data_IF_880369828826
#
_entry.id   IF_880369828826
#
_cell.length_a   1.000
_cell.length_b   1.000
_cell.length_c   1.000
_cell.angle_alpha   90.00
_cell.angle_beta   90.00
_cell.angle_gamma   90.00
#
_symmetry.space_group_name_H-M   'P 1'
#
loop_
_entity.id
_entity.type
_entity.pdbx_description
1 polymer ?
#
# COMPACT_ATOMS: atom_id res chain seq x y z
N UNK A 1 -10.15 -0.96 -15.40
CA UNK A 1 -9.59 0.42 -15.34
C UNK A 1 -9.04 0.83 -13.84
N UNK A 2 -7.85 1.13 -13.46
CA UNK A 2 -7.78 1.44 -12.34
C UNK A 2 -8.04 3.25 -12.28
N UNK A 3 -8.81 3.85 -12.63
CA UNK A 3 -8.94 4.99 -12.82
C UNK A 3 -10.57 5.32 -12.92
N UNK A 4 -10.90 6.35 -11.94
CA UNK A 4 -12.54 6.40 -11.70
C UNK A 4 -13.48 6.74 -12.89
N UNK A 5 -12.46 7.47 -14.05
CA UNK A 5 -13.24 7.61 -15.22
C UNK A 5 -12.30 7.48 -16.39
N UNK A 6 -13.13 7.07 -17.53
CA UNK A 6 -12.86 7.44 -18.82
C UNK A 6 -13.27 8.10 -19.89
N UNK A 7 -12.20 8.41 -20.94
CA UNK A 7 -12.99 9.84 -21.62
C UNK A 7 -13.47 9.30 -23.19
N UNK A 8 -14.44 9.66 -23.85
CA UNK A 8 -14.16 9.48 -25.08
C UNK A 8 -14.60 10.46 -25.96
N UNK A 9 -13.53 11.42 -26.57
CA UNK A 9 -13.10 12.38 -27.22
C UNK A 9 -12.95 12.64 -28.52
N UNK A 10 -14.30 13.33 -29.05
CA UNK A 10 -13.98 14.16 -30.34
C UNK A 10 -13.67 15.61 -30.79
N UNK A 11 -12.84 15.85 -31.69
CA UNK A 11 -12.34 17.06 -32.42
C UNK A 11 -10.47 17.00 -31.79
N UNK A 12 -10.04 15.89 -31.40
CA UNK A 12 -8.52 15.35 -31.16
C UNK A 12 -8.05 15.06 -32.32
N UNK A 13 -7.07 14.75 -32.55
CA UNK A 13 -5.91 14.06 -33.69
C UNK A 13 -5.68 13.07 -32.74
N UNK A 14 -5.77 11.71 -33.23
CA UNK A 14 -5.56 10.58 -32.88
C UNK A 14 -3.72 10.42 -33.22
N UNK A 15 -3.17 10.94 -33.75
CA UNK A 15 -1.87 10.69 -33.90
C UNK A 15 -0.92 11.85 -33.29
N UNK A 16 -1.46 12.96 -33.77
CA UNK A 16 -0.81 13.97 -33.30
C UNK A 16 -1.08 14.56 -31.63
N UNK A 17 -2.23 14.11 -30.84
CA UNK A 17 -3.12 14.80 -30.02
C UNK A 17 -3.30 16.17 -30.01
N UNK A 18 -3.50 16.53 -31.15
CA UNK A 18 -3.59 18.62 -31.26
C UNK A 18 -4.93 18.59 -31.21
N UNK A 19 -5.48 19.24 -30.86
CA UNK A 19 -6.96 19.92 -30.62
C UNK A 19 -7.82 20.57 -32.46
N UNK A 20 -8.16 19.50 -32.94
CA UNK A 20 -8.58 19.73 -34.59
C UNK A 20 -9.95 20.67 -34.15
N UNK A 21 -10.73 20.33 -33.78
CA UNK A 21 -12.31 20.48 -33.15
C UNK A 21 -13.09 19.25 -33.87
N UNK A 22 -14.43 19.54 -33.74
CA UNK A 22 -14.84 18.28 -34.50
C UNK A 22 -16.87 19.13 -34.85
N UNK A 23 -17.66 19.11 -35.50
CA UNK A 23 -19.07 19.00 -36.54
C UNK A 23 -19.97 18.18 -35.16
N UNK A 24 -19.66 17.48 -34.70
CA UNK A 24 -20.29 16.28 -33.46
C UNK A 24 -21.05 17.37 -32.72
N UNK A 25 -22.22 17.02 -32.73
CA UNK A 25 -22.56 17.46 -31.40
C UNK A 25 -23.77 16.37 -30.77
N UNK A 26 -22.91 15.82 -29.68
CA UNK A 26 -23.94 14.56 -29.11
C UNK A 26 -24.73 14.55 -28.47
N UNK A 27 -25.40 16.05 -27.83
CA UNK A 27 -26.55 16.01 -27.45
C UNK A 27 -27.86 16.11 -28.08
N UNK A 28 -27.60 16.34 -29.44
CA UNK A 28 -28.56 16.73 -30.59
C UNK A 28 -28.26 15.51 -31.43
N UNK A 29 -27.14 14.27 -31.20
CA UNK A 29 -27.17 13.21 -32.30
C UNK A 29 -28.01 12.15 -31.91
N UNK A 30 -28.44 11.84 -33.09
CA UNK A 30 -29.89 10.72 -33.24
C UNK A 30 -29.10 9.63 -33.85
N UNK A 31 -29.72 8.12 -33.16
CA UNK A 31 -30.09 6.98 -33.86
C UNK A 31 -31.23 6.37 -34.25
N UNK A 32 -31.60 6.48 -35.57
CA UNK A 32 -32.90 6.29 -36.18
C UNK A 32 -33.51 7.51 -35.90
N UNK A 33 -35.13 7.68 -34.84
CA UNK A 33 -35.65 8.58 -34.44
C UNK A 33 -35.46 8.71 -32.97
N UNK A 34 -34.46 8.30 -32.38
CA UNK A 34 -33.74 8.42 -30.50
C UNK A 34 -32.67 9.11 -30.71
N UNK A 35 -32.69 10.15 -29.67
CA UNK A 35 -31.63 10.91 -29.34
C UNK A 35 -30.22 9.76 -29.12
N UNK A 36 -29.69 9.85 -29.42
CA UNK A 36 -27.78 9.07 -28.72
C UNK A 36 -28.01 8.53 -27.33
N UNK A 37 -28.20 9.73 -26.34
CA UNK A 37 -28.40 9.61 -25.11
C UNK A 37 -29.23 8.30 -24.66
N UNK A 38 -30.18 8.99 -25.11
CA UNK A 38 -31.62 7.71 -25.15
C UNK A 38 -31.45 6.69 -25.68
N UNK A 39 -30.67 6.30 -26.86
CA UNK A 39 -30.54 4.79 -27.38
C UNK A 39 -29.61 4.67 -26.69
N UNK A 40 -28.64 4.81 -25.93
CA UNK A 40 -27.59 4.56 -25.01
C UNK A 40 -28.15 3.51 -23.72
N UNK A 41 -29.21 4.77 -23.34
CA UNK A 41 -29.74 4.32 -21.52
C UNK A 41 -30.55 3.13 -22.02
N UNK A 42 -31.20 3.03 -23.51
CA UNK A 42 -31.79 2.20 -23.62
C UNK A 42 -31.20 0.50 -23.51
N UNK A 43 -30.21 0.98 -24.11
CA UNK A 43 -29.15 -0.45 -24.65
C UNK A 43 -28.04 -1.10 -23.39
N UNK A 44 -28.11 -0.08 -22.36
CA UNK A 44 -27.18 -0.11 -21.82
C UNK A 44 -27.77 -0.49 -20.14
N UNK A 45 -27.05 -1.33 -19.43
CA UNK A 45 -27.51 -1.88 -18.16
C UNK A 45 -28.09 -0.86 -17.37
N UNK A 46 -28.76 -0.63 -16.42
CA UNK A 46 -29.13 0.61 -15.41
C UNK A 46 -27.89 0.78 -14.60
N UNK A 47 -26.90 0.17 -14.18
CA UNK A 47 -25.57 1.03 -13.53
C UNK A 47 -24.42 0.96 -14.63
N UNK A 48 -24.65 1.65 -15.71
CA UNK A 48 -24.13 2.72 -16.62
C UNK A 48 -24.11 4.00 -16.40
N UNK A 49 -23.03 5.00 -16.01
CA UNK A 49 -22.75 6.20 -15.75
C UNK A 49 -22.23 6.61 -16.67
N UNK A 50 -22.85 7.60 -17.40
CA UNK A 50 -21.85 8.61 -18.26
C UNK A 50 -22.92 9.58 -18.36
N UNK A 51 -22.04 10.52 -19.07
CA UNK A 51 -22.11 12.10 -19.13
C UNK A 51 -21.93 12.82 -20.66
N UNK A 52 -22.41 13.44 -21.30
CA UNK A 52 -22.10 14.16 -22.23
C UNK A 52 -21.39 15.90 -22.25
N UNK A 53 -20.35 16.23 -22.44
CA UNK A 53 -19.65 17.65 -21.88
C UNK A 53 -19.36 17.97 -23.35
N UNK A 54 -19.77 19.15 -23.47
CA UNK A 54 -18.96 19.99 -24.99
C UNK A 54 -18.45 21.30 -24.37
N UNK A 55 -16.84 21.17 -24.92
CA UNK A 55 -16.09 22.66 -24.26
C UNK A 55 -15.54 23.15 -25.83
N UNK A 56 -15.44 24.01 -25.81
CA UNK A 56 -14.52 25.48 -26.92
C UNK A 56 -13.13 25.60 -25.92
N UNK A 57 -12.29 25.12 -26.86
CA UNK A 57 -10.86 25.66 -26.41
C UNK A 57 -10.31 25.94 -27.83
N UNK A 58 -10.20 27.22 -27.27
CA UNK A 58 -9.13 28.20 -28.57
C UNK A 58 -9.81 28.23 -29.57
N UNK A 59 -11.76 28.50 -29.41
CA UNK A 59 -12.73 28.29 -30.90
C UNK A 59 -12.81 27.29 -31.65
N UNK A 60 -11.88 25.98 -30.54
CA UNK A 60 -12.56 25.25 -31.28
C UNK A 60 -13.33 23.97 -30.69
N UNK A 61 -14.61 23.68 -31.38
CA UNK A 61 -15.29 22.88 -30.22
C UNK A 61 -14.93 21.12 -30.34
N UNK A 62 -14.86 20.65 -28.90
CA UNK A 62 -14.91 19.70 -28.55
C UNK A 62 -15.85 18.89 -27.85
N UNK A 63 -16.16 17.65 -28.40
CA UNK A 63 -16.91 16.73 -27.43
C UNK A 63 -16.83 15.54 -26.72
N UNK A 64 -17.25 15.65 -25.62
CA UNK A 64 -16.93 14.25 -24.83
C UNK A 64 -17.61 13.23 -24.06
N UNK A 65 -17.53 12.56 -23.85
CA UNK A 65 -18.77 11.51 -23.24
C UNK A 65 -17.35 10.57 -21.70
N UNK A 66 -17.69 11.46 -20.91
CA UNK A 66 -17.38 11.04 -19.33
C UNK A 66 -17.73 10.14 -18.65
N UNK A 67 -17.03 8.91 -18.71
CA UNK A 67 -17.59 7.47 -18.53
C UNK A 67 -17.46 7.05 -16.85
N UNK A 68 -18.15 6.89 -15.94
CA UNK A 68 -18.10 6.76 -14.73
C UNK A 68 -17.83 5.16 -14.86
N UNK A 69 -16.54 4.94 -13.73
CA UNK A 69 -16.45 3.34 -13.56
C UNK A 69 -17.63 2.53 -12.83
N UNK A 70 -17.90 1.49 -13.68
CA UNK A 70 -18.85 0.62 -13.01
C UNK A 70 -18.67 0.13 -11.73
N UNK A 71 -19.74 -0.20 -10.83
CA UNK A 71 -19.86 -0.43 -9.17
C UNK A 71 -21.15 -1.30 -9.07
N UNK A 72 -19.91 -2.51 -8.54
CA UNK A 72 -21.15 -3.95 -8.02
C UNK A 72 -21.23 -5.08 -9.05
N UNK A 73 -21.47 -4.12 -10.33
CA UNK A 73 -21.75 -5.55 -11.40
C UNK A 73 -21.22 -4.58 -12.79
N UNK A 74 -20.96 -5.57 -14.12
CA UNK A 74 -20.41 -4.90 -14.87
C UNK A 74 -22.04 -4.63 -15.81
N UNK A 75 -21.35 -3.50 -16.49
CA UNK A 75 -21.55 -3.18 -17.70
C UNK A 75 -22.32 -3.46 -18.48
N UNK A 76 -23.32 -4.12 -19.11
CA UNK A 76 -24.30 -4.45 -20.64
C UNK A 76 -24.03 -4.21 -21.44
N UNK A 77 -24.10 -4.29 -23.08
CA UNK A 77 -24.77 -3.84 -23.95
C UNK A 77 -25.27 -4.70 -24.46
N UNK A 78 -26.92 -4.67 -24.63
CA UNK A 78 -27.78 -6.03 -24.95
C UNK A 78 -27.97 -6.96 -24.15
N UNK A 79 -27.64 -6.88 -22.98
CA UNK A 79 -27.52 -8.04 -21.55
C UNK A 79 -25.81 -8.65 -22.43
N UNK A 80 -25.32 -7.96 -22.82
CA UNK A 80 -24.10 -9.26 -23.09
C UNK A 80 -22.91 -8.16 -22.59
N UNK A 81 -21.67 -8.86 -21.85
CA UNK A 81 -20.88 -7.84 -21.20
C UNK A 81 -19.47 -8.24 -22.39
N UNK A 82 -18.53 -7.51 -22.34
CA UNK A 82 -18.05 -7.33 -23.33
C UNK A 82 -16.42 -7.28 -22.97
N UNK A 83 -15.49 -7.45 -23.28
CA UNK A 83 -14.06 -7.27 -23.39
C UNK A 83 -13.21 -7.05 -24.74
N UNK A 84 -12.40 -5.68 -24.59
CA UNK A 84 -11.80 -5.25 -25.25
C UNK A 84 -10.02 -6.03 -25.13
N UNK A 85 -10.08 -7.16 -26.38
CA UNK A 85 -8.42 -7.79 -26.56
C UNK A 85 -7.90 -7.43 -27.23
N UNK A 86 -6.81 -6.14 -27.53
CA UNK A 86 -5.79 -5.92 -28.69
C UNK A 86 -7.32 -4.65 -29.21
N UNK A 87 -7.19 -5.08 -30.71
CA UNK A 87 -8.20 -4.28 -31.18
C UNK A 87 -9.98 -4.59 -31.53
N UNK A 88 -9.80 -5.93 -30.95
CA UNK A 88 -10.81 -6.81 -31.35
C UNK A 88 -11.77 -6.81 -29.81
N UNK A 89 -13.08 -6.07 -30.11
CA UNK A 89 -14.37 -6.14 -29.28
C UNK A 89 -14.53 -7.87 -28.88
N UNK A 90 -14.71 -8.52 -28.16
CA UNK A 90 -15.13 -9.90 -28.00
C UNK A 90 -15.94 -10.15 -26.54
N UNK A 91 -16.90 -11.10 -26.34
CA UNK A 91 -17.70 -10.98 -25.66
C UNK A 91 -17.05 -11.94 -24.39
N UNK A 92 -17.27 -11.18 -23.49
CA UNK A 92 -16.58 -11.56 -21.97
C UNK A 92 -16.70 -13.03 -21.50
N UNK A 93 -18.23 -13.43 -21.43
CA UNK A 93 -18.27 -15.05 -21.15
C UNK A 93 -17.15 -16.06 -21.87
N UNK A 94 -16.65 -15.43 -23.32
CA UNK A 94 -15.79 -16.57 -23.94
C UNK A 94 -13.96 -16.37 -22.55
N UNK A 95 -13.97 -15.19 -22.03
CA UNK A 95 -13.21 -15.57 -20.76
C UNK A 95 -13.40 -15.54 -19.49
N UNK A 96 -13.65 -17.01 -18.71
CA UNK A 96 -14.16 -17.08 -18.15
C UNK A 96 -12.85 -16.67 -16.50
N UNK A 97 -11.86 -16.55 -17.01
CA UNK A 97 -10.98 -15.93 -15.76
C UNK A 97 -11.03 -14.41 -15.89
N UNK A 98 -10.86 -13.66 -17.12
CA UNK A 98 -11.33 -12.49 -17.12
C UNK A 98 -12.58 -12.37 -16.55
N UNK A 99 -13.48 -12.94 -16.43
CA UNK A 99 -15.17 -12.58 -16.34
C UNK A 99 -14.56 -12.67 -14.50
N UNK A 100 -14.47 -13.42 -14.15
CA UNK A 100 -14.05 -13.62 -12.46
C UNK A 100 -13.58 -12.66 -12.06
N UNK A 101 -12.46 -11.93 -12.96
CA UNK A 101 -11.55 -11.19 -12.32
C UNK A 101 -11.96 -9.70 -12.59
N UNK A 102 -13.16 -9.30 -13.63
CA UNK A 102 -13.76 -8.41 -13.82
C UNK A 102 -14.97 -8.54 -12.55
N UNK A 103 -15.13 -9.22 -12.22
CA UNK A 103 -16.16 -9.73 -11.09
C UNK A 103 -15.91 -9.42 -9.19
N UNK A 104 -14.95 -10.00 -9.42
CA UNK A 104 -13.92 -9.49 -7.98
C UNK A 104 -14.05 -7.78 -7.85
N UNK A 105 -13.29 -7.15 -9.32
CA UNK A 105 -13.19 -5.73 -9.13
C UNK A 105 -14.53 -5.10 -8.70
N UNK A 106 -15.49 -5.43 -9.35
CA UNK A 106 -16.63 -4.55 -9.94
C UNK A 106 -17.35 -4.32 -8.09
N UNK A 107 -17.41 -6.15 -7.61
CA UNK A 107 -17.79 -6.12 -5.87
C UNK A 107 -16.97 -5.43 -5.40
N UNK A 108 -17.76 -4.18 -5.14
CA UNK A 108 -17.25 -3.41 -3.79
C UNK A 108 -18.03 -3.49 -2.45
N UNK A 109 -17.77 -4.96 -2.19
CA UNK A 109 -18.30 -5.43 -0.85
C UNK A 109 -16.59 -5.01 -0.33
N UNK A 110 -15.94 -3.85 0.18
CA UNK A 110 -14.71 -4.13 0.86
C UNK A 110 -14.17 -5.42 1.60
N UNK A 111 -13.14 -6.37 1.16
CA UNK A 111 -13.14 -7.88 1.57
C UNK A 111 -13.34 -7.92 3.33
N UNK A 112 -12.78 -6.41 4.13
CA UNK A 112 -13.38 -6.69 5.57
C UNK A 112 -14.44 -6.32 5.68
N UNK A 113 -15.74 -6.03 4.74
CA UNK A 113 -17.07 -6.33 5.45
C UNK A 113 -18.13 -7.33 5.06
N UNK A 114 -17.25 -8.37 4.34
CA UNK A 114 -17.77 -9.78 3.90
C UNK A 114 -17.73 -10.78 5.25
N UNK A 115 -19.03 -11.27 5.26
CA UNK A 115 -19.28 -12.37 6.71
C UNK A 115 -17.83 -13.46 6.16
N UNK A 116 -16.95 -13.72 6.88
CA UNK A 116 -16.12 -14.98 7.16
C UNK A 116 -16.78 -16.10 7.46
N UNK A 117 -17.31 -16.17 8.35
CA UNK A 117 -18.50 -17.00 9.07
C UNK A 117 -19.98 -16.58 9.03
N UNK A 118 -20.83 -17.44 9.66
CA UNK A 118 -22.36 -17.24 9.80
C UNK A 118 -23.13 -18.44 10.31
N UNK A 119 -23.97 -17.78 10.71
CA UNK A 119 -24.90 -18.51 11.22
C UNK A 119 -24.48 -19.07 12.67
N UNK A 120 -23.81 -17.80 13.36
CA UNK A 120 -23.66 -18.42 14.78
C UNK A 120 -24.18 -17.68 15.89
N UNK A 121 -24.41 -18.50 17.21
CA UNK A 121 -24.51 -17.56 18.22
C UNK A 121 -23.82 -16.65 18.89
N UNK A 122 -24.17 -16.12 19.55
CA UNK A 122 -23.58 -14.80 20.41
C UNK A 122 -22.28 -15.36 21.42
N UNK A 123 -22.60 -16.52 21.84
CA UNK A 123 -21.47 -17.32 22.82
C UNK A 123 -20.24 -18.07 22.10
N UNK A 124 -20.65 -18.92 20.95
CA UNK A 124 -20.02 -19.15 19.51
C UNK A 124 -19.12 -18.37 19.32
N UNK A 125 -20.13 -17.06 18.58
CA UNK A 125 -18.90 -16.16 17.97
C UNK A 125 -18.07 -15.42 18.75
N UNK A 126 -18.25 -15.11 19.86
CA UNK A 126 -17.02 -14.29 20.93
C UNK A 126 -16.31 -15.19 21.28
N UNK A 127 -16.65 -17.19 21.48
CA UNK A 127 -15.35 -17.93 21.78
C UNK A 127 -14.53 -18.18 20.72
N UNK A 128 -14.85 -17.45 19.35
CA UNK A 128 -13.66 -17.76 18.13
C UNK A 128 -12.66 -16.12 18.06
N UNK A 129 -13.47 -15.01 18.75
CA UNK A 129 -12.48 -13.62 18.60
C UNK A 129 -11.92 -13.85 20.30
N UNK A 130 -10.44 -13.12 19.97
CA UNK A 130 -10.03 -12.46 21.57
C UNK A 130 -10.47 -11.60 21.31
N UNK A 131 -11.49 -11.25 21.80
CA UNK A 131 -12.10 -9.53 22.12
C UNK A 131 -11.65 -8.96 23.12
N UNK A 132 -10.81 -9.58 24.07
CA UNK A 132 -10.42 -9.23 25.12
C UNK A 132 -8.91 -8.09 25.03
N UNK A 133 -8.21 -8.59 23.91
CA UNK A 133 -6.82 -8.09 23.15
C UNK A 133 -7.93 -6.71 22.73
N UNK A 134 -8.66 -6.51 22.29
CA UNK A 134 -9.54 -5.24 21.89
C UNK A 134 -9.35 -4.55 22.98
N UNK A 135 -10.07 -4.58 24.08
CA UNK A 135 -10.09 -3.69 25.16
C UNK A 135 -8.68 -3.44 25.42
N UNK A 136 -8.45 -4.46 25.82
CA UNK A 136 -6.98 -4.13 26.12
C UNK A 136 -5.71 -3.04 25.67
N UNK A 137 -5.94 -2.80 24.27
CA UNK A 137 -5.27 -2.66 23.08
C UNK A 137 -5.97 -0.69 23.56
N UNK A 138 -7.42 -0.43 23.34
CA UNK A 138 -7.89 0.75 23.94
C UNK A 138 -7.83 1.39 25.26
N UNK A 139 -7.43 0.30 26.26
CA UNK A 139 -7.02 0.79 27.49
C UNK A 139 -8.22 0.99 27.69
N UNK A 140 -9.56 0.43 27.85
CA UNK A 140 -10.70 0.80 28.89
C UNK A 140 -11.55 -0.72 29.18
N UNK A 141 -12.02 -0.40 30.51
CA UNK A 141 -12.23 -1.36 30.82
C UNK A 141 -13.14 -2.54 30.56
N UNK A 142 -13.03 -4.25 30.67
CA UNK A 142 -14.10 -5.12 29.74
C UNK A 142 -15.32 -5.50 30.36
N UNK A 143 -16.68 -4.98 29.71
CA UNK A 143 -17.76 -5.07 30.01
C UNK A 143 -17.88 -6.85 30.42
N UNK A 144 -18.56 -6.66 32.05
CA UNK A 144 -19.06 -8.31 32.36
C UNK A 144 -19.84 -8.97 31.70
N UNK A 145 -20.59 -7.95 31.41
CA UNK A 145 -21.84 -9.10 30.22
C UNK A 145 -21.69 -9.15 28.96
N UNK A 146 -21.96 -10.54 28.53
CA UNK A 146 -21.86 -10.58 27.43
C UNK A 146 -22.37 -9.99 26.41
N UNK A 147 -23.58 -9.41 26.35
CA UNK A 147 -24.11 -8.49 25.74
C UNK A 147 -24.13 -6.88 25.60
N UNK A 148 -22.97 -6.83 26.25
CA UNK A 148 -22.39 -5.27 26.37
C UNK A 148 -21.12 -5.46 25.48
N UNK A 149 -20.30 -6.81 25.42
CA UNK A 149 -19.68 -7.37 24.71
C UNK A 149 -19.71 -7.51 23.06
N UNK A 150 -20.63 -8.14 23.28
CA UNK A 150 -21.29 -8.32 21.88
C UNK A 150 -21.79 -6.78 20.55
N UNK A 151 -22.18 -5.78 21.82
CA UNK A 151 -23.13 -4.72 21.09
C UNK A 151 -21.68 -3.79 20.77
N UNK A 152 -20.28 -3.78 21.56
CA UNK A 152 -19.11 -3.12 21.19
C UNK A 152 -18.53 -4.41 20.02
N UNK A 153 -18.76 -5.18 19.77
CA UNK A 153 -18.69 -6.27 18.26
C UNK A 153 -18.94 -6.02 17.40
N UNK A 154 -20.17 -5.13 17.27
CA UNK A 154 -21.17 -4.75 16.49
C UNK A 154 -21.08 -3.04 15.76
N UNK A 155 -20.77 -2.50 16.64
CA UNK A 155 -20.24 -1.11 16.74
C UNK A 155 -18.90 -1.31 15.76
N UNK A 156 -18.49 -1.83 16.15
CA UNK A 156 -17.02 -1.76 15.29
C UNK A 156 -17.09 -2.65 14.39
N UNK A 157 -18.18 -3.42 13.92
CA UNK A 157 -18.61 -4.24 12.21
C UNK A 157 -17.79 -5.35 12.59
N UNK A 158 -16.97 -5.92 13.60
CA UNK A 158 -16.64 -7.30 13.79
C UNK A 158 -17.82 -8.06 14.28
N UNK A 159 -18.72 -7.87 14.05
CA UNK A 159 -20.07 -8.78 14.32
C UNK A 159 -21.10 -8.22 12.97
N UNK A 160 -21.93 -8.97 12.77
CA UNK A 160 -23.28 -8.67 12.01
C UNK A 160 -24.57 -9.19 12.86
N UNK A 161 -25.16 -8.96 13.18
CA UNK A 161 -26.66 -8.97 13.06
C UNK A 161 -27.31 -9.78 12.13
N UNK A 162 -27.62 -11.09 11.93
CA UNK A 162 -28.35 -11.26 10.58
C UNK A 162 -30.45 -11.69 10.80
N UNK A 163 -31.17 -11.49 9.84
CA UNK A 163 -32.49 -11.22 10.24
C UNK A 163 -32.90 -12.86 10.46
N UNK A 164 -32.40 -13.82 11.16
CA UNK A 164 -32.75 -14.67 12.09
C UNK A 164 -32.06 -14.87 13.08
N UNK A 165 -31.98 -13.91 13.91
CA UNK A 165 -31.32 -13.61 15.49
C UNK A 165 -29.75 -14.39 15.11
N UNK A 166 -29.40 -14.77 14.32
CA UNK A 166 -27.95 -15.04 14.82
C UNK A 166 -26.80 -13.80 14.16
N UNK A 167 -25.44 -14.28 14.46
CA UNK A 167 -24.72 -13.00 13.84
C UNK A 167 -23.74 -14.05 13.02
N UNK A 168 -23.12 -13.32 12.10
CA UNK A 168 -21.91 -13.52 11.41
C UNK A 168 -20.38 -12.86 11.98
N UNK A 169 -19.35 -13.78 11.93
CA UNK A 169 -18.05 -12.85 11.83
C UNK A 169 -17.81 -12.35 10.43
N UNK A 170 -17.42 -10.99 10.74
CA UNK A 170 -16.97 -10.07 9.11
C UNK A 170 -15.21 -10.62 9.31
N UNK A 171 -15.07 -10.34 7.82
CA UNK A 171 -13.32 -10.53 7.72
C UNK A 171 -12.57 -9.69 8.44
N UNK A 172 -13.11 -8.20 8.86
CA UNK A 172 -12.32 -7.65 9.27
C UNK A 172 -12.67 -7.94 11.07
N UNK A 173 -13.11 -8.57 11.66
CA UNK A 173 -13.47 -8.88 12.92
C UNK A 173 -12.52 -10.08 13.14
N UNK A 174 -12.68 -10.86 12.06
CA UNK A 174 -11.53 -12.46 12.04
C UNK A 174 -10.21 -11.91 11.62
N UNK A 175 -10.12 -11.05 10.78
CA UNK A 175 -8.46 -10.93 10.52
C UNK A 175 -8.12 -9.94 12.25
N UNK A 176 -8.63 -8.75 12.30
CA UNK A 176 -8.02 -8.37 13.88
C UNK A 176 -7.92 -9.26 15.12
N UNK A 177 -9.44 -9.94 15.01
CA UNK A 177 -9.94 -10.24 16.90
C UNK A 177 -9.35 -12.33 16.41
N UNK A 178 -9.35 -12.94 15.54
CA UNK A 178 -9.53 -14.27 15.33
C UNK A 178 -8.59 -15.16 16.57
N UNK A 179 -8.78 -16.03 17.70
CA UNK A 179 -7.69 -16.97 18.65
C UNK A 179 -7.22 -17.69 17.40
N UNK A 180 -7.67 -18.01 16.26
CA UNK A 180 -6.59 -18.71 15.00
C UNK A 180 -7.37 -18.59 13.89
N UNK A 181 -6.17 -17.87 12.89
CA UNK A 181 -7.26 -17.12 11.84
C UNK A 181 -7.27 -18.42 10.98
N UNK A 182 -6.70 -19.67 10.91
CA UNK A 182 -7.02 -21.01 10.29
C UNK A 182 -7.95 -21.44 10.77
N UNK A 183 -9.02 -21.06 11.30
CA UNK A 183 -10.47 -21.51 11.86
C UNK A 183 -11.45 -20.59 11.19
N UNK A 184 -10.74 -19.51 10.52
CA UNK A 184 -11.46 -18.86 9.23
C UNK A 184 -11.34 -19.26 7.57
N UNK A 185 -12.51 -19.69 6.75
CA UNK A 185 -12.18 -19.89 5.64
C UNK A 185 -11.25 -18.96 4.94
N UNK A 186 -10.06 -19.02 3.73
CA UNK A 186 -9.57 -18.08 3.30
C UNK A 186 -8.47 -17.29 4.02
N UNK A 187 -8.45 -17.28 5.58
CA UNK A 187 -7.38 -16.74 6.67
C UNK A 187 -6.36 -17.15 6.77
N UNK A 188 -6.50 -18.60 7.10
CA UNK A 188 -5.29 -19.35 7.50
C UNK A 188 -3.61 -18.66 6.76
N UNK A 189 -3.83 -18.86 5.59
CA UNK A 189 -2.51 -18.27 4.91
C UNK A 189 -2.29 -16.70 5.23
N UNK A 190 -3.28 -15.68 6.28
CA UNK A 190 -2.65 -14.44 6.45
C UNK A 190 -2.07 -14.10 7.55
N UNK A 191 -1.97 -15.24 7.91
CA UNK A 191 -1.09 -15.44 9.59
C UNK A 191 0.28 -15.03 8.89
N UNK A 192 0.84 -13.93 9.93
CA UNK A 192 2.38 -13.42 9.74
C UNK A 192 2.98 -14.67 9.92
N UNK A 193 4.08 -14.92 9.04
CA UNK A 193 5.02 -15.73 8.84
C UNK A 193 6.90 -15.09 9.10
N UNK A 194 7.43 -15.68 10.31
CA UNK A 194 8.61 -15.46 10.32
C UNK A 194 9.86 -16.33 10.29
N UNK A 195 11.15 -15.90 9.08
CA UNK A 195 11.68 -16.95 8.74
C UNK A 195 13.05 -16.29 8.83
N UNK A 196 14.00 -16.88 9.71
CA UNK A 196 15.55 -17.00 9.88
C UNK A 196 16.18 -18.01 9.17
N UNK A 197 16.93 -17.22 8.04
CA UNK A 197 17.75 -17.98 7.23
C UNK A 197 19.55 -17.81 7.96
N UNK A 198 20.25 -18.47 7.92
CA UNK A 198 21.68 -19.32 7.92
C UNK A 198 22.33 -17.74 7.50
N UNK A 199 23.01 -17.69 6.48
CA UNK A 199 23.24 -16.33 5.38
C UNK A 199 22.56 -15.50 4.73
N UNK A 200 22.49 -15.37 3.22
CA UNK A 200 22.38 -14.23 2.87
C UNK A 200 21.15 -15.13 1.62
N UNK A 201 20.88 -15.97 1.67
CA UNK A 201 20.49 -16.60 0.09
C UNK A 201 19.41 -17.99 1.62
N UNK A 202 18.41 -18.02 0.80
CA UNK A 202 16.91 -18.92 1.64
C UNK A 202 16.61 -20.45 1.17
N UNK A 203 18.61 -21.07 1.28
CA UNK A 203 18.92 -22.18 1.05
C UNK A 203 18.64 -22.79 2.52
N UNK A 204 19.27 -22.58 3.90
CA UNK A 204 19.12 -22.87 4.73
C UNK A 204 18.39 -21.91 5.92
N UNK A 205 16.78 -22.69 6.64
CA UNK A 205 16.15 -21.80 7.24
C UNK A 205 16.94 -22.78 8.89
N UNK A 206 17.18 -21.35 9.77
CA UNK A 206 17.30 -21.57 10.77
C UNK A 206 15.98 -21.66 11.53
N UNK A 207 15.47 -20.75 11.88
CA UNK A 207 13.87 -20.36 12.35
C UNK A 207 12.92 -20.53 11.48
N UNK A 208 11.93 -21.32 12.09
CA UNK A 208 10.40 -20.50 11.03
C UNK A 208 8.90 -20.79 12.15
N UNK A 209 8.42 -19.45 12.61
CA UNK A 209 7.30 -19.26 13.00
C UNK A 209 6.31 -18.58 12.61
N UNK A 210 4.85 -19.62 12.86
CA UNK A 210 3.81 -18.83 12.18
C UNK A 210 2.87 -17.84 13.56
N UNK A 211 2.76 -17.01 13.52
CA UNK A 211 1.18 -16.11 14.20
C UNK A 211 -0.04 -16.43 13.81
N UNK A 212 -0.66 -17.36 14.60
CA UNK A 212 -2.09 -17.76 13.91
C UNK A 212 -3.13 -17.09 14.29
N UNK A 213 -2.32 -15.66 14.85
CA UNK A 213 -3.56 -15.34 15.95
C UNK A 213 -4.10 -14.21 14.54
N UNK A 214 -5.05 -13.25 15.54
CA UNK A 214 -5.82 -12.01 14.67
C UNK A 214 -4.46 -10.83 15.19
N UNK A 215 -4.30 -10.00 13.76
CA UNK A 215 -3.28 -8.87 14.05
C UNK A 215 -3.43 -7.92 15.68
N UNK A 216 -4.51 -7.93 15.85
CA UNK A 216 -4.37 -7.22 17.46
C UNK A 216 -3.37 -7.74 18.64
N UNK A 217 -3.09 -9.61 18.23
CA UNK A 217 -3.19 -10.14 18.99
C UNK A 217 -1.64 -10.53 18.62
N UNK A 218 -1.18 -10.80 17.31
CA UNK A 218 -0.20 -11.41 16.52
C UNK A 218 1.07 -10.68 16.51
N UNK A 219 0.48 -9.08 15.89
CA UNK A 219 1.84 -7.97 15.21
C UNK A 219 2.69 -7.58 16.20
N UNK A 220 2.48 -7.46 17.71
CA UNK A 220 3.18 -7.55 18.53
C UNK A 220 4.03 -8.17 18.33
N UNK A 221 3.38 -9.46 18.94
CA UNK A 221 4.13 -10.98 19.52
C UNK A 221 5.06 -11.24 18.01
N UNK A 222 4.74 -11.19 16.60
CA UNK A 222 5.91 -11.60 15.44
C UNK A 222 7.13 -10.50 15.73
N UNK A 223 6.48 -9.15 15.73
CA UNK A 223 7.64 -7.63 16.16
C UNK A 223 8.92 -8.36 17.19
N UNK A 224 8.25 -8.46 18.35
CA UNK A 224 9.04 -8.80 19.69
C UNK A 224 10.16 -10.20 19.41
N UNK A 225 8.86 -10.97 18.55
CA UNK A 225 10.16 -12.24 18.13
C UNK A 225 11.31 -11.99 17.20
N UNK A 226 10.66 -11.67 16.43
CA UNK A 226 11.67 -10.59 14.90
C UNK A 226 13.38 -9.69 15.61
N UNK A 227 12.56 -9.18 16.86
CA UNK A 227 13.85 -8.43 17.59
C UNK A 227 14.76 -9.52 18.14
N UNK A 228 13.69 -10.69 18.89
CA UNK A 228 15.09 -11.44 19.78
C UNK A 228 15.90 -12.50 18.51
N UNK A 229 15.37 -12.20 17.09
CA UNK A 229 16.55 -13.22 15.98
C UNK A 229 17.08 -12.14 15.80
N UNK A 230 17.28 -10.81 15.90
CA UNK A 230 17.90 -9.78 15.24
C UNK A 230 19.57 -9.79 15.80
N UNK A 231 20.79 -9.97 15.06
CA UNK A 231 21.89 -9.33 15.67
C UNK A 231 21.85 -8.24 16.46
N UNK A 232 22.56 -8.14 17.64
CA UNK A 232 22.73 -7.05 18.55
C UNK A 232 24.26 -6.90 18.76
N UNK A 233 24.82 -5.94 19.21
CA UNK A 233 26.45 -5.41 19.79
C UNK A 233 25.74 -4.95 20.94
N UNK A 234 26.91 -5.36 21.99
CA UNK A 234 26.82 -4.79 23.21
C UNK A 234 27.71 -3.48 23.30
N UNK A 235 27.32 -2.67 23.54
CA UNK A 235 27.25 -1.08 23.84
C UNK A 235 28.33 -0.63 24.76
N UNK A 236 29.69 -0.79 24.87
CA UNK A 236 30.48 -0.81 25.89
C UNK A 236 31.14 0.79 26.43
N UNK A 237 30.18 1.51 25.68
CA UNK A 237 30.33 3.19 26.05
C UNK A 237 29.71 3.39 27.25
N UNK A 238 28.37 2.97 28.08
CA UNK A 238 28.04 3.32 29.15
C UNK A 238 28.73 2.52 30.07
N UNK A 239 28.37 2.21 31.54
CA UNK A 239 28.65 1.91 32.49
C UNK A 239 27.90 0.65 33.08
N UNK A 240 26.71 0.82 32.47
CA UNK A 240 25.40 0.08 32.31
C UNK A 240 25.49 -0.86 30.62
N UNK A 241 26.05 -2.60 30.75
CA UNK A 241 25.80 -2.52 29.46
C UNK A 241 24.27 -2.31 28.47
N UNK A 242 24.72 -2.25 27.37
CA UNK A 242 23.37 -1.73 26.38
C UNK A 242 23.45 -2.76 25.57
N UNK A 243 22.63 -3.68 25.61
CA UNK A 243 22.10 -4.45 23.56
C UNK A 243 21.79 -3.57 22.77
N UNK A 244 22.68 -3.32 21.56
CA UNK A 244 22.21 -2.00 20.48
C UNK A 244 21.50 -2.95 19.49
N UNK A 245 21.01 -3.05 18.85
CA UNK A 245 20.51 -3.64 17.83
C UNK A 245 20.99 -2.80 16.63
N UNK A 246 21.64 -3.83 15.67
CA UNK A 246 22.00 -3.14 14.05
C UNK A 246 20.96 -2.72 13.55
N UNK A 247 19.85 -2.79 13.71
CA UNK A 247 19.00 -3.06 12.77
C UNK A 247 18.15 -1.46 13.31
N UNK A 248 17.21 -0.56 12.72
CA UNK A 248 16.49 0.23 13.31
C UNK A 248 15.09 -0.31 13.39
N UNK A 249 14.84 -0.42 14.60
CA UNK A 249 14.09 -1.45 15.25
C UNK A 249 12.32 -0.35 14.79
N UNK A 250 12.38 0.93 14.77
CA UNK A 250 11.11 1.42 14.56
C UNK A 250 10.90 1.33 13.23
N UNK A 251 11.27 0.93 12.13
CA UNK A 251 11.74 0.60 10.86
C UNK A 251 11.20 -0.29 10.48
N UNK A 252 11.70 -1.61 11.19
CA UNK A 252 10.74 -3.05 11.17
C UNK A 252 9.68 -3.25 11.65
N UNK A 253 9.16 -2.44 12.50
CA UNK A 253 7.96 -2.76 13.27
C UNK A 253 7.26 -1.89 12.49
N UNK A 254 7.26 -0.50 11.61
CA UNK A 254 6.51 -0.10 10.70
C UNK A 254 6.66 -1.05 9.42
N UNK A 255 7.65 -1.95 8.76
CA UNK A 255 7.49 -2.61 7.95
C UNK A 255 6.41 -3.49 7.63
N UNK A 256 6.30 -4.38 9.22
CA UNK A 256 5.63 -5.45 9.30
C UNK A 256 4.05 -4.79 9.46
N UNK A 257 3.72 -3.51 10.20
CA UNK A 257 2.38 -3.19 10.19
C UNK A 257 2.00 -2.73 8.88
N UNK A 258 2.39 -1.85 8.16
CA UNK A 258 2.58 -2.04 6.73
C UNK A 258 2.18 -3.12 6.08
N UNK A 259 3.23 -4.06 5.90
CA UNK A 259 2.76 -5.42 5.15
C UNK A 259 1.22 -6.02 5.93
N UNK A 260 0.90 -5.99 6.84
CA UNK A 260 -0.85 -6.31 7.49
C UNK A 260 -1.90 -5.52 6.55
N UNK A 261 -1.23 -3.97 6.41
CA UNK A 261 -2.57 -3.00 6.35
C UNK A 261 -2.93 -3.18 5.12
N UNK A 262 -1.31 -2.84 3.74
CA UNK A 262 -1.64 -3.01 2.34
C UNK A 262 -1.58 -4.18 2.06
N UNK A 263 -1.82 -5.27 2.43
CA UNK A 263 -1.60 -6.90 1.81
C UNK A 263 -3.04 -6.42 0.90
N UNK A 264 -2.91 -7.75 0.12
CA UNK A 264 -4.32 -7.50 -0.89
C UNK A 264 -4.78 -8.66 -0.33
N UNK A 265 -5.97 -8.81 0.13
CA UNK A 265 -6.48 -9.90 0.89
C UNK A 265 -7.54 -10.89 0.26
N UNK A 266 -7.64 -10.38 -1.11
CA UNK A 266 -7.89 -11.21 -2.30
C UNK A 266 -7.00 -12.16 -2.99
N UNK A 267 -5.75 -11.96 -2.95
CA UNK A 267 -4.62 -13.05 -3.29
C UNK A 267 -4.76 -14.11 -2.38
N UNK A 268 -5.14 -14.82 -2.70
CA UNK A 268 -5.11 -16.44 -2.38
C UNK A 268 -3.66 -17.41 -1.92
N UNK A 269 -3.12 -17.96 -0.74
CA UNK A 269 -2.50 -18.99 -0.54
C UNK A 269 -1.07 -17.92 -0.40
N UNK A 270 -1.33 -16.71 0.07
CA UNK A 270 0.10 -15.83 0.29
C UNK A 270 -0.62 -14.87 1.47
N UNK A 271 0.60 -14.65 2.40
CA UNK A 271 0.02 -14.03 3.96
C UNK A 271 1.96 -12.54 3.76
N UNK A 272 1.85 -11.76 4.55
CA UNK A 272 2.97 -11.38 5.40
C UNK A 272 4.07 -12.23 5.73
N UNK A 273 5.42 -12.34 5.36
CA UNK A 273 6.52 -12.53 5.50
C UNK A 273 7.55 -11.62 5.75
N UNK A 274 7.99 -11.89 6.35
CA UNK A 274 9.11 -11.30 7.35
C UNK A 274 10.41 -12.64 7.49
N UNK A 275 11.36 -11.95 6.41
CA UNK A 275 12.57 -12.95 6.44
C UNK A 275 14.04 -12.32 6.92
N UNK A 276 14.43 -13.07 7.88
CA UNK A 276 15.55 -12.45 8.40
C UNK A 276 17.16 -13.11 7.46
N UNK A 277 18.16 -12.08 7.12
CA UNK A 277 19.07 -12.61 6.58
C UNK A 277 19.99 -11.82 7.51
N UNK A 278 21.54 -12.12 7.38
CA UNK A 278 23.02 -11.76 8.05
C UNK A 278 22.99 -10.42 8.08
N UNK A 279 22.45 -9.93 6.94
CA UNK A 279 23.08 -8.39 6.08
C UNK A 279 21.77 -7.60 5.99
N UNK A 280 20.31 -8.18 6.04
CA UNK A 280 19.26 -7.56 5.98
C UNK A 280 18.14 -8.02 6.78
N UNK A 281 16.86 -7.35 6.63
CA UNK A 281 15.44 -7.59 6.91
C UNK A 281 14.13 -7.84 5.53
N UNK A 282 14.01 -8.33 5.17
CA UNK A 282 13.05 -8.49 3.97
C UNK A 282 11.52 -8.88 4.54
N UNK A 283 10.78 -7.71 4.49
CA UNK A 283 9.35 -8.15 4.70
C UNK A 283 8.34 -7.89 3.52
N UNK A 284 7.55 -8.68 3.22
CA UNK A 284 6.86 -8.86 2.12
C UNK A 284 6.03 -9.48 2.05
N UNK A 285 4.35 -8.83 1.60
CA UNK A 285 3.10 -8.91 1.64
C UNK A 285 2.58 -8.90 0.12
N UNK A 286 1.11 -10.13 -0.27
CA UNK A 286 0.76 -10.15 -1.22
C UNK A 286 0.15 -8.24 -1.76
N UNK A 287 -0.24 -8.02 -2.92
CA UNK A 287 -0.69 -6.81 -3.87
C UNK A 287 0.40 -5.66 -3.53
N UNK A 288 0.58 -5.29 -4.43
CA UNK A 288 1.48 -3.97 -4.99
C UNK A 288 0.71 -2.50 -4.71
N UNK A 289 1.75 -1.60 -4.38
CA UNK A 289 1.26 -0.79 -4.28
C UNK A 289 0.33 0.17 -4.47
N UNK A 290 -0.65 1.47 -3.62
CA UNK A 290 -1.46 2.01 -4.79
C UNK A 290 -0.91 3.25 -5.11
N UNK A 291 0.29 3.65 -4.51
CA UNK A 291 0.94 4.95 -5.01
C UNK A 291 2.46 4.78 -5.41
N UNK A 292 2.34 5.86 -6.19
CA UNK A 292 3.91 5.67 -6.83
C UNK A 292 5.58 5.64 -5.91
N UNK A 293 5.75 4.64 -5.80
CA UNK A 293 7.39 4.25 -5.21
C UNK A 293 7.82 5.51 -4.67
N UNK A 294 8.08 6.06 -6.20
CA UNK A 294 8.89 7.49 -6.05
C UNK A 294 8.56 8.12 -5.17
N UNK A 295 7.02 8.33 -5.03
CA UNK A 295 7.07 9.41 -4.48
C UNK A 295 5.95 9.27 -3.16
N UNK A 296 7.00 8.05 -2.31
CA UNK A 296 6.22 7.71 -1.26
C UNK A 296 6.06 8.26 0.12
N UNK A 297 7.12 9.33 0.20
CA UNK A 297 6.89 9.96 1.49
C UNK A 297 6.54 11.35 1.37
N UNK A 298 5.79 11.40 -0.21
CA UNK A 298 5.11 13.27 -0.10
C UNK A 298 3.42 12.65 -0.93
N UNK A 299 3.14 11.78 -1.30
CA UNK A 299 2.13 11.44 -1.67
C UNK A 299 0.94 10.88 -0.49
N UNK A 300 -0.20 11.50 -0.50
CA UNK A 300 -1.35 10.97 0.86
C UNK A 300 -1.32 10.11 0.59
N UNK A 301 -1.43 9.02 1.88
CA UNK A 301 -1.33 8.13 2.59
C UNK A 301 -2.81 6.94 1.57
N UNK A 302 -2.68 5.80 1.14
CA UNK A 302 -3.67 5.02 0.64
C UNK A 302 -3.51 3.76 0.75
N UNK A 303 -4.70 3.28 1.33
CA UNK A 303 -5.05 2.09 1.58
C UNK A 303 -6.10 1.20 0.77
N UNK A 304 -5.95 0.31 0.35
CA UNK A 304 -6.82 -0.75 0.13
C UNK A 304 -7.99 -1.13 0.96
N UNK A 305 -7.37 -1.71 2.02
CA UNK A 305 -7.90 -1.75 3.34
C UNK A 305 -8.40 -0.56 4.60
N UNK A 306 -9.39 -0.13 4.48
CA UNK A 306 -9.65 1.39 4.81
C UNK A 306 -9.62 1.35 6.41
N UNK A 307 -10.72 0.39 6.23
CA UNK A 307 -11.26 -0.20 7.61
C UNK A 307 -10.13 -0.68 9.03
N UNK A 308 -9.59 -1.63 8.38
CA UNK A 308 -8.39 -2.28 9.12
C UNK A 308 -7.42 -1.33 9.82
N UNK A 309 -7.10 -0.29 8.73
CA UNK A 309 -6.05 0.39 8.62
C UNK A 309 -6.99 1.58 9.80
N UNK A 310 -7.86 1.83 9.99
CA UNK A 310 -8.77 2.96 10.74
C UNK A 310 -8.73 1.95 12.38
N UNK A 311 -9.38 1.27 12.63
CA UNK A 311 -8.76 0.42 13.31
C UNK A 311 -7.62 0.04 14.10
N UNK A 312 -7.04 -0.56 13.01
CA UNK A 312 -5.28 -0.24 13.40
C UNK A 312 -4.53 0.78 14.13
N UNK A 313 -5.11 1.88 13.60
CA UNK A 313 -4.25 3.18 14.01
C UNK A 313 -5.24 3.55 15.71
N UNK A 314 -6.04 3.39 15.82
CA UNK A 314 -7.03 3.65 17.24
C UNK A 314 -6.57 2.80 18.14
N UNK A 315 -6.19 1.41 17.61
CA UNK A 315 -5.40 0.65 18.77
C UNK A 315 -4.06 0.59 19.00
N UNK A 316 -3.09 1.74 18.81
CA UNK A 316 -1.82 2.12 18.52
C UNK A 316 -0.93 1.02 17.49
N UNK A 317 -1.74 0.27 16.82
CA UNK A 317 -0.85 -0.39 16.01
C UNK A 317 -0.22 -0.35 14.94
N UNK A 318 -0.56 1.25 14.45
CA UNK A 318 0.16 1.79 13.49
C UNK A 318 0.03 3.16 13.45
N UNK A 319 1.10 3.66 12.55
CA UNK A 319 1.48 5.61 13.01
C UNK A 319 -0.55 6.38 12.23
N UNK A 320 -0.47 7.34 12.72
CA UNK A 320 -1.80 8.22 12.71
C UNK A 320 -1.91 8.72 11.58
N UNK A 321 -0.68 9.33 10.98
CA UNK A 321 -0.66 10.74 10.28
C UNK A 321 0.21 10.21 8.80
N UNK A 322 0.34 8.78 8.11
CA UNK A 322 0.76 8.44 6.71
C UNK A 322 1.95 8.74 6.84
N UNK A 323 3.08 9.00 7.67
CA UNK A 323 4.33 9.67 8.04
C UNK A 323 5.19 8.25 8.00
N UNK A 324 4.33 6.86 8.50
CA UNK A 324 5.45 5.64 8.37
C UNK A 324 6.66 5.57 7.32
N UNK A 325 6.54 5.87 6.53
CA UNK A 325 7.80 6.00 5.65
C UNK A 325 8.61 6.61 5.47
N UNK A 326 8.14 8.02 6.39
CA UNK A 326 9.50 9.53 6.53
C UNK A 326 10.23 8.40 7.66
N UNK A 327 9.66 8.08 9.02
CA UNK A 327 10.32 7.36 10.18
C UNK A 327 10.95 6.30 9.64
N UNK A 328 10.49 5.27 9.00
CA UNK A 328 11.72 4.62 8.38
C UNK A 328 12.37 4.86 7.81
N UNK A 329 12.59 5.80 6.81
CA UNK A 329 13.91 6.60 6.03
C UNK A 329 14.66 7.30 7.33
N UNK A 330 14.42 8.32 7.92
CA UNK A 330 14.76 8.86 9.00
C UNK A 330 15.44 8.02 9.86
N UNK A 331 15.29 6.58 10.29
CA UNK A 331 15.50 5.69 11.62
C UNK A 331 16.42 5.07 11.10
N UNK A 332 16.72 5.07 9.49
CA UNK A 332 17.81 4.26 8.80
C UNK A 332 18.90 5.76 9.05
N UNK A 333 18.23 6.83 8.17
CA UNK A 333 19.72 7.43 8.64
C UNK A 333 20.15 7.46 9.79
N UNK A 334 19.59 7.91 11.11
CA UNK A 334 19.89 8.17 11.75
C UNK A 334 21.31 7.35 12.99
N UNK A 335 21.29 5.92 11.50
CA UNK A 335 22.15 5.16 12.15
C UNK A 335 23.19 4.98 10.99
N UNK A 336 23.09 5.92 9.98
CA UNK A 336 23.77 5.54 8.99
C UNK A 336 23.72 4.68 8.08
N UNK A 337 22.45 3.91 8.14
CA UNK A 337 22.09 3.17 7.13
C UNK A 337 21.66 3.41 6.00
N UNK A 338 21.84 2.26 4.62
CA UNK A 338 20.92 2.36 3.36
C UNK A 338 20.04 2.53 3.72
N UNK A 339 19.34 3.37 3.30
CA UNK A 339 17.56 3.68 3.24
C UNK A 339 16.80 2.37 2.42
N UNK A 340 15.32 2.23 3.21
CA UNK A 340 14.60 1.27 2.78
C UNK A 340 14.27 1.07 1.31
N UNK A 341 14.65 -0.03 0.81
CA UNK A 341 13.79 -0.50 -0.50
C UNK A 341 12.67 -1.03 -0.56
N UNK A 342 12.33 -0.60 -1.94
CA UNK A 342 11.30 -1.20 -2.02
C UNK A 342 11.29 -1.95 -3.36
N UNK A 343 10.80 -3.43 -3.63
CA UNK A 343 10.61 -4.07 -4.71
C UNK A 343 9.26 -4.37 -4.84
N UNK A 344 8.51 -3.82 -6.36
CA UNK A 344 7.54 -4.52 -6.15
C UNK A 344 7.76 -5.56 -7.34
N UNK A 345 6.87 -6.52 -7.06
CA UNK A 345 6.79 -8.08 -7.96
C UNK A 345 5.24 -7.54 -8.98
N UNK A 346 4.87 -8.99 -9.42
CA UNK A 346 3.71 -9.01 -10.26
C UNK A 346 2.53 -9.15 -9.24
N UNK A 347 2.77 -9.66 -8.04
CA UNK A 347 1.37 -9.65 -7.14
C UNK A 347 2.06 -9.13 -5.77
N UNK A 348 2.80 -8.91 -5.22
CA UNK A 348 3.93 -8.91 -4.19
C UNK A 348 4.37 -7.54 -3.94
N UNK A 349 4.42 -7.10 -2.91
CA UNK A 349 5.65 -5.83 -2.24
C UNK A 349 6.93 -6.66 -1.35
N UNK A 350 7.98 -5.75 -1.72
CA UNK A 350 9.07 -6.31 -0.86
C UNK A 350 9.86 -5.06 -0.26
N UNK A 351 9.76 -4.63 1.10
CA UNK A 351 10.63 -3.64 1.79
C UNK A 351 11.67 -4.49 2.25
N UNK A 352 13.38 -3.66 1.92
CA UNK A 352 14.32 -4.33 2.20
C UNK A 352 14.78 -3.48 3.48
N UNK A 353 15.18 -3.87 4.55
CA UNK A 353 15.85 -3.08 5.45
C UNK A 353 17.15 -3.35 5.73
N UNK A 354 18.41 -2.68 5.47
CA UNK A 354 19.71 -3.29 5.50
C UNK A 354 20.72 -3.42 6.95
N UNK A 355 21.36 -4.09 6.91
CA UNK A 355 21.93 -4.09 8.61
C UNK A 355 23.30 -2.81 8.10
N UNK A 356 24.23 -2.67 9.24
CA UNK A 356 25.06 -1.10 9.02
C UNK A 356 26.37 -1.92 7.83
N UNK A 357 26.81 -0.74 6.68
CA UNK A 357 27.58 -1.16 5.91
C UNK A 357 28.78 0.00 5.97
N UNK A 358 29.68 -0.18 5.66
CA UNK A 358 30.87 1.37 5.33
C UNK A 358 30.58 1.79 4.21
N UNK A 359 30.35 3.02 3.84
CA UNK A 359 30.28 3.42 2.89
C UNK A 359 30.13 3.29 1.27
N UNK A 360 31.44 2.57 1.25
CA UNK A 360 32.22 2.21 0.29
C UNK A 360 31.66 0.47 -0.10
N UNK A 361 30.89 0.15 0.90
CA UNK A 361 30.77 -1.05 0.57
C UNK A 361 28.92 -1.52 -0.03
N UNK A 362 28.55 -0.30 0.50
CA UNK A 362 27.20 -0.49 -0.19
C UNK A 362 26.63 0.17 -1.46
N UNK A 363 25.86 -1.17 -2.15
CA UNK A 363 25.38 -1.10 -3.66
C UNK A 363 24.96 0.19 -3.95
N UNK A 364 25.95 0.53 -5.24
CA UNK A 364 25.81 1.95 -5.86
C UNK A 364 23.83 2.53 -6.46
N UNK A 365 23.19 1.23 -6.57
CA UNK A 365 21.84 1.61 -6.23
C UNK A 365 21.38 2.08 -4.98
N UNK A 366 21.78 1.23 -3.82
CA UNK A 366 21.52 2.24 -2.70
C UNK A 366 22.23 3.46 -2.18
N UNK A 367 23.05 3.31 -2.44
CA UNK A 367 23.64 5.18 -2.19
C UNK A 367 22.71 6.00 -3.27
N UNK A 368 22.57 5.74 -4.51
CA UNK A 368 21.58 6.70 -5.07
C UNK A 368 20.47 6.43 -4.12
N UNK A 369 19.79 5.49 -4.16
CA UNK A 369 17.92 5.32 -3.34
C UNK A 369 18.25 6.06 -2.31
N UNK A 370 19.29 5.68 -1.30
CA UNK A 370 19.29 6.96 0.20
C UNK A 370 19.64 8.27 -0.43
N UNK A 371 20.42 8.99 -1.17
CA UNK A 371 20.70 10.12 -1.69
C UNK A 371 19.35 11.01 -2.14
N UNK A 372 18.67 10.23 -2.95
CA UNK A 372 17.27 10.76 -3.70
C UNK A 372 16.16 10.58 -2.42
N UNK A 373 15.76 9.57 -1.38
CA UNK A 373 15.11 9.69 -0.08
C UNK A 373 15.43 11.19 0.65
N UNK A 374 17.11 11.00 1.05
CA UNK A 374 17.39 12.22 1.90
C UNK A 374 17.03 13.36 0.83
N UNK A 375 16.72 13.79 -0.11
CA UNK A 375 16.42 15.18 -0.74
C UNK A 375 15.14 15.14 -0.74
N UNK A 376 14.02 14.03 -0.36
CA UNK A 376 12.62 14.13 -0.50
C UNK A 376 12.46 14.50 0.60
N UNK A 377 12.99 13.83 2.04
CA UNK A 377 12.99 14.16 3.74
C UNK A 377 13.18 15.64 3.92
N UNK A 378 14.43 16.41 3.04
CA UNK A 378 15.09 17.66 3.16
C UNK A 378 13.56 18.45 2.87
N UNK A 379 13.07 18.28 1.52
CA UNK A 379 12.30 18.45 0.95
C UNK A 379 10.87 18.94 1.71
N UNK A 380 10.65 17.82 2.46
CA UNK A 380 9.61 17.65 3.15
C UNK A 380 9.56 18.86 4.78
N UNK A 381 10.87 18.84 5.01
CA UNK A 381 11.14 19.90 6.29
C UNK A 381 11.19 21.42 5.73
N UNK A 382 11.52 21.39 4.33
CA UNK A 382 11.24 22.89 4.15
C UNK A 382 12.71 23.21 3.83
N UNK A 383 13.82 22.49 3.70
CA UNK A 383 15.37 22.36 3.57
C UNK A 383 15.76 21.73 1.91
N UNK A 384 16.77 21.75 1.91
CA UNK A 384 17.46 21.07 0.55
C UNK A 384 18.44 20.34 0.46
N UNK A 385 18.80 19.38 0.03
CA UNK A 385 19.97 18.09 0.04
C UNK A 385 21.23 19.29 -0.21
N UNK A 386 22.24 19.24 0.54
CA UNK A 386 23.62 19.74 0.46
C UNK A 386 24.24 18.90 0.10
N UNK A 387 25.71 19.23 -0.09
CA UNK A 387 27.58 17.79 0.14
C UNK A 387 27.59 17.50 1.27
N UNK A 388 26.98 18.84 2.20
CA UNK A 388 27.27 18.68 3.81
C UNK A 388 26.05 17.72 4.63
N UNK A 389 24.56 18.05 4.45
CA UNK A 389 23.43 17.15 4.72
C UNK A 389 23.37 15.80 4.75
N UNK A 390 24.57 15.61 2.93
CA UNK A 390 24.63 14.18 2.53
C UNK A 390 25.74 13.63 3.30
N UNK A 391 27.03 14.14 3.59
CA UNK A 391 28.22 13.59 4.37
C UNK A 391 27.77 13.19 5.59
N UNK A 392 26.88 13.88 6.62
CA UNK A 392 26.02 13.67 7.84
C UNK A 392 25.24 12.54 7.48
N UNK A 393 23.93 12.36 6.46
CA UNK A 393 23.17 11.38 6.74
C UNK A 393 24.31 9.74 6.13
N UNK A 394 25.57 9.67 6.07
CA UNK A 394 26.17 8.68 5.61
C UNK A 394 27.36 9.16 6.25
N UNK A 395 27.24 9.61 7.57
CA UNK A 395 28.52 9.23 8.66
C UNK A 395 30.09 9.76 8.26
N UNK A 396 29.77 10.87 7.19
CA UNK A 396 31.18 10.98 6.31
C UNK A 396 32.19 11.57 7.33
N UNK A 397 33.39 12.15 6.80
CA UNK A 397 33.62 13.27 7.56
C UNK A 397 34.21 14.51 6.07
N UNK A 398 34.54 15.32 6.41
CA UNK A 398 34.85 16.83 5.46
C UNK A 398 35.66 16.50 4.22
N UNK A 399 36.25 15.27 4.44
CA UNK A 399 37.85 15.01 3.53
C UNK A 399 36.77 14.35 2.59
N UNK A 400 35.63 13.40 2.65
CA UNK A 400 34.79 12.81 1.53
C UNK A 400 33.90 13.64 0.73
N UNK A 401 33.70 15.02 1.19
CA UNK A 401 33.21 15.89 0.10
C UNK A 401 33.36 16.05 -1.72
N UNK A 402 34.69 15.14 -2.24
CA UNK A 402 35.02 15.17 -3.82
C UNK A 402 34.06 13.53 -3.80
N UNK A 403 33.64 13.09 -3.03
CA UNK A 403 33.18 11.36 -3.12
C UNK A 403 31.48 11.64 -3.48
N UNK A 404 31.16 12.36 -2.00
CA UNK A 404 29.79 12.94 -2.01
C UNK A 404 28.84 13.92 -3.34
N UNK A 405 30.31 14.68 -3.82
CA UNK A 405 29.62 15.74 -4.97
C UNK A 405 29.72 14.92 -6.18
N UNK A 406 30.05 13.57 -6.55
CA UNK A 406 30.22 12.36 -7.77
C UNK A 406 28.92 11.70 -7.31
N UNK A 407 28.60 11.15 -6.30
CA UNK A 407 27.38 10.99 -6.04
C UNK A 407 26.04 11.49 -6.29
N UNK A 408 26.05 12.81 -5.94
CA UNK A 408 24.97 13.89 -6.22
C UNK A 408 24.83 14.06 -7.59
N UNK A 409 25.93 14.55 -8.44
CA UNK A 409 25.99 14.48 -9.86
C UNK A 409 25.07 12.59 -10.23
N UNK A 410 25.57 12.18 -10.06
CA UNK A 410 25.02 10.44 -10.64
C UNK A 410 23.49 10.36 -10.06
N UNK A 411 23.21 11.06 -9.65
CA UNK A 411 21.74 10.87 -8.53
C UNK A 411 21.16 12.24 -9.61
N UNK A 412 21.59 13.20 -10.35
CA UNK A 412 21.55 14.38 -10.74
C UNK A 412 21.48 13.67 -12.44
N UNK A 413 22.11 13.03 -12.89
CA UNK A 413 22.29 11.96 -14.36
C UNK A 413 21.00 11.40 -14.47
N UNK A 414 20.44 10.95 -13.28
CA UNK A 414 19.44 9.82 -13.49
C UNK A 414 17.99 10.52 -13.16
N UNK A 415 17.80 11.77 -13.50
CA UNK A 415 16.94 12.88 -13.03
C UNK A 415 16.07 12.47 -11.82
N UNK A 416 16.55 11.98 -10.89
CA UNK A 416 16.33 11.51 -9.47
C UNK A 416 16.19 13.38 -8.58
N UNK A 417 17.10 14.09 -8.66
CA UNK A 417 16.83 15.41 -8.14
C UNK A 417 17.39 16.43 -9.43
N UNK A 418 17.08 17.74 -8.93
CA UNK A 418 17.76 19.33 -9.98
C UNK A 418 18.32 20.20 -8.59
N UNK A 419 19.28 20.66 -9.17
CA UNK A 419 19.50 21.93 -8.63
C UNK A 419 18.24 22.87 -8.16
N UNK A 420 18.13 23.51 -7.03
CA UNK A 420 17.46 24.76 -6.72
C UNK A 420 17.24 26.13 -7.60
N UNK A 421 18.53 26.45 -7.43
CA UNK A 421 19.01 27.45 -8.70
C UNK A 421 20.28 26.49 -9.42
N UNK A 422 19.76 26.93 -10.70
CA UNK A 422 20.97 26.17 -11.51
C UNK A 422 22.46 27.24 -11.49
N UNK A 423 21.74 28.90 -11.30
CA UNK A 423 23.52 29.86 -11.53
C UNK A 423 23.97 29.45 -10.19
N UNK A 424 23.60 29.27 -8.90
CA UNK A 424 24.17 28.85 -7.65
C UNK A 424 25.66 28.23 -8.05
N UNK A 425 27.13 28.69 -7.41
CA UNK A 425 28.49 28.88 -7.20
C UNK A 425 27.92 27.17 -6.75
N UNK A 426 29.30 25.98 -7.59
CA UNK A 426 28.81 24.74 -6.79
C UNK A 426 28.75 24.62 -5.51
N UNK A 427 29.58 25.41 -4.79
CA UNK A 427 30.19 25.28 -3.71
C UNK A 427 28.54 25.25 -2.01
N UNK A 428 27.57 26.14 -2.74
CA UNK A 428 26.40 26.27 -2.20
C UNK A 428 25.36 25.71 -2.90
N UNK A 429 25.73 24.93 -3.66
CA UNK A 429 24.55 24.19 -4.63
C UNK A 429 23.65 23.51 -4.11
N UNK A 430 22.25 23.38 -3.91
CA UNK A 430 21.56 22.76 -3.25
C UNK A 430 20.52 22.16 -3.95
N UNK A 431 20.33 21.10 -3.75
CA UNK A 431 19.21 20.23 -4.24
C UNK A 431 17.56 19.50 -3.86
N UNK A 432 16.61 19.70 -5.07
CA UNK A 432 15.08 18.85 -4.56
C UNK A 432 14.60 17.71 -5.17
N UNK A 433 14.12 17.01 -4.56
CA UNK A 433 13.46 15.95 -6.01
C UNK A 433 13.22 16.61 -6.97
N UNK A 434 13.37 15.94 -8.11
CA UNK A 434 12.83 16.03 -9.34
C UNK A 434 11.61 16.82 -9.74
N UNK A 435 10.57 16.06 -8.77
CA UNK A 435 9.06 16.82 -8.79
C UNK A 435 8.99 17.75 -7.98
N UNK A 436 9.76 18.25 -7.39
CA UNK A 436 9.07 18.95 -6.50
C UNK A 436 9.39 20.97 -7.45
#
# INVERSE_FOLDING_TARGET
>A
ADHSHAYMIWGVDDGTHEIVGTKVRLKSEKKGNQELENWLRYLLSKNANFEFHEVDIDGKHVELIVITRAEGLPVTFEKVDYIRSGSYTKKLIEFPTLQAQLWDKLRHSQFEDTPSLIGLTDKKALRLLNYEAYFNLLHIPMPDDIEQIVHYMLEEQFLVRQDDGLYSITNLGAILLAKRLSDFPRLGRKAIRVVQYDKHNRLTILKEETFDEGYATSLEKAVKYVFTLLPSKEDLSEVQLRTVSTFPLPAIRESVANSVIHQDFYITGAGPVVELFENRVEVTNPGVPLVDVMRIIDNPPKSRNEKLASVMRRLGMCEELGRGWDRMVISCESKYLAAPRINVYQESTRVSLFAYLDFVNIQTDDRIWSTYLHACIKYIEGDALSNSSLRERFGLKATSSGMVSRLIKEVQAKKLIKPVDPDTAPRYMRYIPIWA
#
